data_IF_563156528825
#
_entry.id   IF_563156528825
#
_cell.length_a   1.000
_cell.length_b   1.000
_cell.length_c   1.000
_cell.angle_alpha   90.00
_cell.angle_beta   90.00
_cell.angle_gamma   90.00
#
_symmetry.space_group_name_H-M   'P 1'
#
loop_
_entity.id
_entity.type
_entity.pdbx_description
1 polymer ?
#
# COMPACT_ATOMS: atom_id res chain seq x y z
N UNK A 1 -3.92 -12.09 4.00
CA UNK A 1 -3.44 -11.26 4.62
C UNK A 1 -4.16 -11.53 6.02
N UNK A 2 -3.20 -11.60 7.41
CA UNK A 2 -4.00 -12.10 8.28
C UNK A 2 -3.49 -10.65 9.54
N UNK A 3 -3.87 -9.11 9.20
CA UNK A 3 -3.94 -8.78 10.10
C UNK A 3 -5.41 -8.39 10.10
N UNK A 4 -5.64 -8.00 11.27
CA UNK A 4 -7.02 -7.93 11.63
C UNK A 4 -7.49 -6.34 10.78
N UNK A 5 -8.82 -6.70 11.13
CA UNK A 5 -8.77 -5.05 10.84
C UNK A 5 -9.54 -4.35 12.06
N UNK A 6 -9.23 -2.94 11.45
CA UNK A 6 -9.20 -2.31 13.39
C UNK A 6 -10.36 -0.98 12.63
N UNK A 7 -11.07 -0.55 13.83
CA UNK A 7 -12.38 0.89 13.47
C UNK A 7 -11.98 1.30 14.54
N UNK A 8 -11.52 2.30 13.64
CA UNK A 8 -10.87 4.03 14.19
C UNK A 8 -11.94 5.07 14.39
N UNK A 9 -11.98 5.80 15.47
CA UNK A 9 -13.45 6.37 15.01
C UNK A 9 -12.81 8.27 16.09
N UNK A 10 -12.80 8.80 14.97
CA UNK A 10 -12.69 10.66 15.45
C UNK A 10 -13.53 11.09 16.58
N UNK A 11 -12.83 11.33 17.46
CA UNK A 11 -13.79 11.63 18.47
C UNK A 11 -14.53 12.93 18.87
N UNK A 12 -14.21 13.95 17.80
CA UNK A 12 -14.45 15.21 17.46
C UNK A 12 -15.95 15.19 16.19
N UNK A 13 -15.16 14.54 15.30
CA UNK A 13 -16.71 14.65 14.41
C UNK A 13 -17.39 13.40 14.10
N UNK A 14 -16.71 12.02 15.12
CA UNK A 14 -17.48 10.99 14.64
C UNK A 14 -17.33 9.96 13.41
N UNK A 15 -16.42 11.02 12.72
CA UNK A 15 -16.10 9.45 11.62
C UNK A 15 -15.67 8.19 11.96
N UNK A 16 -15.83 7.23 11.11
CA UNK A 16 -14.89 6.01 10.74
C UNK A 16 -14.10 5.67 10.03
N UNK A 17 -13.19 5.32 9.86
CA UNK A 17 -11.92 4.63 9.07
C UNK A 17 -11.83 3.11 9.36
N UNK A 18 -12.11 2.50 9.10
CA UNK A 18 -11.70 1.02 8.74
C UNK A 18 -10.12 0.37 8.38
N UNK A 19 -9.76 0.06 9.24
CA UNK A 19 -7.57 0.01 8.39
C UNK A 19 -7.26 -1.54 9.21
N UNK A 20 -6.17 -1.79 8.53
CA UNK A 20 -5.18 -3.02 9.55
C UNK A 20 -4.37 -2.65 10.14
N UNK A 21 -3.80 -1.39 9.57
CA UNK A 21 -2.99 -0.46 10.27
C UNK A 21 -3.10 0.71 10.34
N UNK A 22 -2.72 1.70 11.29
CA UNK A 22 -3.06 2.94 11.41
C UNK A 22 -1.34 4.09 11.23
N UNK A 23 -0.36 3.13 10.66
CA UNK A 23 0.78 3.59 10.30
C UNK A 23 1.17 4.59 11.29
N UNK A 24 1.51 6.09 10.38
CA UNK A 24 1.83 7.44 11.06
C UNK A 24 0.80 7.56 12.64
N UNK A 25 -0.17 7.14 11.91
CA UNK A 25 -1.19 7.74 13.25
C UNK A 25 -0.77 6.87 14.43
N UNK A 26 0.05 6.08 14.64
CA UNK A 26 0.29 5.25 15.73
C UNK A 26 1.10 5.89 16.78
N UNK A 27 2.04 7.30 16.15
CA UNK A 27 2.96 8.08 16.51
C UNK A 27 2.72 9.09 16.95
N UNK A 28 1.80 9.96 15.81
CA UNK A 28 1.25 11.01 16.07
C UNK A 28 -0.03 11.39 16.70
N UNK A 29 -0.93 10.39 16.69
CA UNK A 29 -1.95 10.26 17.20
C UNK A 29 -3.17 11.11 16.75
N UNK A 30 -2.75 11.87 15.19
CA UNK A 30 -3.71 12.77 14.98
C UNK A 30 -4.51 11.68 13.42
N UNK A 31 -5.75 12.24 13.38
CA UNK A 31 -6.72 11.31 12.22
C UNK A 31 -6.02 11.37 10.84
N UNK A 32 -5.73 13.03 10.46
CA UNK A 32 -5.18 13.01 8.94
C UNK A 32 -4.06 11.88 8.84
N UNK A 33 -3.35 11.60 10.09
CA UNK A 33 -2.00 10.39 9.59
C UNK A 33 -2.17 8.95 9.79
N UNK A 34 -4.09 8.87 9.69
CA UNK A 34 -4.08 6.88 9.78
C UNK A 34 -4.03 6.34 8.18
N UNK A 35 -3.32 5.61 8.37
CA UNK A 35 -3.30 5.12 7.01
C UNK A 35 -2.19 5.60 6.55
N UNK A 36 -1.25 6.34 6.54
CA UNK A 36 -0.21 7.24 6.13
C UNK A 36 1.20 6.14 6.48
N UNK A 37 1.73 5.56 5.58
CA UNK A 37 2.87 5.02 5.28
C UNK A 37 4.11 5.44 4.66
N UNK A 38 5.54 5.66 5.52
CA UNK A 38 6.78 6.13 4.56
C UNK A 38 6.48 5.77 3.14
N UNK A 39 7.32 5.60 2.18
CA UNK A 39 7.69 5.36 1.44
C UNK A 39 8.80 4.37 1.13
N UNK A 40 8.67 2.97 0.87
CA UNK A 40 10.17 1.95 1.39
C UNK A 40 10.70 2.45 0.02
N UNK A 41 12.06 1.49 -0.18
CA UNK A 41 13.09 1.77 -1.03
C UNK A 41 12.68 0.56 -1.62
N UNK A 42 13.08 0.95 -3.52
CA UNK A 42 12.68 -0.22 -3.87
C UNK A 42 13.91 -0.92 -4.82
N UNK A 43 15.06 -0.47 -3.70
CA UNK A 43 16.16 -1.68 -4.35
C UNK A 43 15.64 -2.86 -3.32
N UNK A 44 16.17 -3.95 -4.86
CA UNK A 44 16.25 -5.59 -4.23
C UNK A 44 14.75 -5.97 -3.69
N UNK A 45 13.05 -4.92 -4.31
CA UNK A 45 12.17 -5.87 -4.15
C UNK A 45 12.02 -6.54 -4.22
N UNK A 46 12.53 -7.29 -5.08
CA UNK A 46 11.39 -8.33 -6.07
C UNK A 46 12.00 -9.82 -4.93
N UNK A 47 12.98 -9.53 -4.00
CA UNK A 47 12.97 -10.94 -3.33
C UNK A 47 12.25 -10.47 -2.21
N UNK A 48 11.01 -9.67 -1.79
CA UNK A 48 10.49 -9.13 -0.59
C UNK A 48 9.28 -9.30 -0.48
N UNK A 49 8.69 -10.21 -1.21
CA UNK A 49 7.12 -10.71 -1.19
C UNK A 49 6.67 -11.43 0.09
N UNK A 50 5.77 -11.45 0.61
CA UNK A 50 4.71 -10.47 0.46
C UNK A 50 4.76 -8.80 0.13
N UNK A 51 4.52 -8.21 -0.71
CA UNK A 51 4.22 -6.64 -0.25
C UNK A 51 2.98 -5.63 0.17
N UNK A 52 3.14 -4.63 0.12
CA UNK A 52 2.59 -3.92 1.38
C UNK A 52 2.76 -3.63 2.33
N UNK A 53 2.36 -2.96 3.61
CA UNK A 53 2.61 -3.36 4.97
C UNK A 53 1.77 -4.74 5.74
N UNK A 54 0.35 -4.91 5.32
CA UNK A 54 -0.21 -6.03 5.78
C UNK A 54 0.14 -7.47 4.76
N UNK A 55 0.94 -7.45 3.98
CA UNK A 55 0.89 -8.49 3.16
C UNK A 55 -0.28 -9.08 1.84
N UNK A 56 -0.68 -7.38 1.67
CA UNK A 56 -1.23 -7.89 0.62
C UNK A 56 -1.15 -8.08 -0.50
N UNK A 57 -0.44 -8.20 -1.01
CA UNK A 57 -0.01 -8.42 -2.41
C UNK A 57 0.95 -9.33 -2.50
N UNK A 58 0.64 -10.60 -3.12
CA UNK A 58 2.11 -11.84 -3.26
C UNK A 58 3.02 -11.73 -4.22
N UNK A 59 2.40 -10.61 -5.49
CA UNK A 59 3.05 -10.68 -6.73
C UNK A 59 3.46 -9.22 -6.85
N UNK A 60 4.75 -8.58 -7.21
CA UNK A 60 4.92 -7.13 -7.95
C UNK A 60 3.71 -7.16 -8.82
N UNK A 61 3.21 -7.96 -9.70
CA UNK A 61 1.70 -7.38 -11.08
C UNK A 61 0.71 -6.84 -10.02
N UNK A 62 0.57 -7.50 -8.58
CA UNK A 62 -0.72 -6.87 -8.47
C UNK A 62 -0.17 -5.92 -7.42
N UNK A 63 0.77 -5.78 -7.16
CA UNK A 63 1.25 -4.29 -6.78
C UNK A 63 1.14 -3.11 -7.90
N UNK A 64 1.73 -3.70 -9.15
CA UNK A 64 1.26 -2.29 -10.32
C UNK A 64 -0.44 -2.36 -10.37
N UNK A 65 -1.08 -3.15 -10.57
CA UNK A 65 -2.33 -3.04 -10.54
C UNK A 65 -3.11 -2.39 -9.51
N UNK A 66 -2.13 -2.29 -8.60
CA UNK A 66 -2.91 -1.68 -7.33
C UNK A 66 -2.90 -0.09 -7.28
N UNK A 67 -1.79 -0.12 -7.56
CA UNK A 67 -1.16 1.51 -7.78
C UNK A 67 -2.15 1.99 -9.03
N UNK A 68 -2.13 1.64 -10.20
CA UNK A 68 -2.75 1.52 -12.05
C UNK A 68 -4.22 2.20 -11.73
N UNK A 69 -5.46 1.42 -10.93
CA UNK A 69 -6.28 1.66 -9.88
C UNK A 69 -6.73 3.15 -9.12
N UNK A 70 -5.11 3.59 -8.72
CA UNK A 70 -5.52 4.49 -7.75
C UNK A 70 -4.42 5.76 -8.50
N UNK A 71 -4.34 5.54 -9.74
CA UNK A 71 -3.78 6.67 -10.69
C UNK A 71 -4.71 7.38 -11.66
N UNK A 72 -4.41 7.96 -12.43
CA UNK A 72 -4.91 8.73 -13.75
C UNK A 72 -4.03 7.86 -14.66
N UNK A 73 -2.99 7.03 -14.83
CA UNK A 73 -2.43 5.97 -15.76
C UNK A 73 -3.44 5.15 -16.13
N UNK A 74 -3.30 4.85 -17.67
CA UNK A 74 -3.70 3.97 -18.04
C UNK A 74 -2.80 2.98 -18.92
N UNK A 75 -2.27 1.67 -18.25
CA UNK A 75 -0.99 1.34 -18.78
C UNK A 75 -1.30 0.24 -19.80
N UNK A 76 -0.80 0.23 -21.38
CA UNK A 76 -1.01 -0.98 -21.72
C UNK A 76 -0.46 -2.59 -21.42
N UNK A 77 -0.89 -3.44 -21.56
CA UNK A 77 -0.41 -4.76 -20.87
C UNK A 77 1.23 -4.79 -21.04
N UNK A 78 1.56 -4.23 -22.19
CA UNK A 78 2.82 -4.30 -22.72
C UNK A 78 3.68 -3.00 -21.46
N UNK A 79 3.04 -2.12 -21.42
CA UNK A 79 4.06 -0.73 -20.20
C UNK A 79 3.92 -1.68 -18.88
N UNK A 80 3.07 -2.77 -18.31
CA UNK A 80 2.59 -3.03 -17.62
C UNK A 80 3.67 -3.94 -17.07
N UNK A 81 3.91 -5.12 -17.80
CA UNK A 81 5.15 -5.97 -17.95
C UNK A 81 6.33 -5.40 -18.01
N UNK A 82 6.41 -4.21 -18.82
CA UNK A 82 7.97 -3.76 -18.87
C UNK A 82 8.37 -3.06 -17.38
N UNK A 83 7.18 -2.74 -17.04
CA UNK A 83 7.64 -2.13 -15.25
C UNK A 83 7.61 -3.00 -14.14
N UNK A 84 6.99 -4.37 -14.33
CA UNK A 84 7.09 -5.03 -13.61
C UNK A 84 8.48 -5.76 -13.81
N UNK A 85 9.12 -6.17 -14.87
CA UNK A 85 10.41 -6.52 -15.45
C UNK A 85 11.30 -6.01 -14.87
N UNK A 86 11.36 -4.13 -15.35
CA UNK A 86 11.94 -3.22 -14.56
C UNK A 86 12.14 -3.16 -12.67
N UNK A 87 11.17 -3.50 -11.86
CA UNK A 87 11.64 -3.97 -10.31
C UNK A 87 11.38 -5.13 -10.20
N UNK A 88 11.92 -6.13 -11.26
CA UNK A 88 12.54 -7.68 -10.57
C UNK A 88 14.07 -7.16 -11.06
N UNK A 89 14.06 -6.13 -11.55
CA UNK A 89 15.56 -6.03 -11.84
C UNK A 89 16.65 -4.71 -10.82
N UNK A 90 15.81 -4.68 -9.86
CA UNK A 90 16.29 -3.39 -9.17
C UNK A 90 16.93 -4.40 -8.07
#
# INVERSE_FOLDING_TARGET
PDLPLYTFRNRTTGETRQLTDAGRGNITGLWDDLGLFKTPTLRGLAARAPYFHNGAAATLEEVVRHYENRSEFVFTDEERADLVAFLNAL
#
